data_IF_836175991266
#
_entry.id   IF_836175991266
#
_cell.length_a   1.000
_cell.length_b   1.000
_cell.length_c   1.000
_cell.angle_alpha   90.00
_cell.angle_beta   90.00
_cell.angle_gamma   90.00
#
_symmetry.space_group_name_H-M   'P 1'
#
loop_
_entity.id
_entity.type
_entity.pdbx_description
1 polymer ?
#
# COMPACT_ATOMS: atom_id res chain seq x y z
N UNK A 1 -56.89 -15.70 3.60
CA UNK A 1 -56.32 -16.54 3.99
C UNK A 1 -55.19 -17.04 2.84
N UNK A 2 -53.94 -17.20 3.27
CA UNK A 2 -52.73 -17.30 2.73
C UNK A 2 -51.42 -16.40 2.83
N UNK A 3 -50.81 -16.16 3.04
CA UNK A 3 -49.52 -15.39 3.41
C UNK A 3 -48.51 -15.68 2.32
N UNK A 4 -47.87 -15.48 1.86
CA UNK A 4 -46.20 -15.30 1.23
C UNK A 4 -46.08 -14.43 -0.05
N UNK A 5 -45.14 -13.48 -0.24
CA UNK A 5 -43.13 -13.51 0.07
C UNK A 5 -42.80 -12.59 -0.58
N UNK A 6 -42.32 -11.86 0.63
CA UNK A 6 -41.34 -10.33 0.00
C UNK A 6 -40.06 -11.10 -1.03
N UNK A 7 -39.87 -10.86 -2.02
CA UNK A 7 -39.00 -10.73 -2.92
C UNK A 7 -38.01 -9.40 -3.45
N UNK A 8 -37.55 -7.98 -2.97
CA UNK A 8 -36.12 -8.62 -2.54
C UNK A 8 -35.30 -8.71 -4.30
N UNK A 9 -35.24 -7.80 -5.15
CA UNK A 9 -34.20 -7.97 -6.20
C UNK A 9 -33.55 -6.85 -6.00
N UNK A 10 -32.41 -6.43 -5.26
CA UNK A 10 -31.50 -5.55 -5.44
C UNK A 10 -30.56 -5.49 -6.66
N UNK A 11 -30.82 -4.14 -7.38
CA UNK A 11 -29.69 -4.02 -8.49
C UNK A 11 -28.33 -4.23 -8.31
N UNK A 12 -27.94 -5.49 -8.94
CA UNK A 12 -26.64 -5.05 -8.99
C UNK A 12 -25.60 -4.25 -10.02
N UNK A 13 -25.29 -3.55 -9.56
CA UNK A 13 -24.45 -2.34 -10.19
C UNK A 13 -23.58 -3.36 -11.09
N UNK A 14 -23.14 -2.67 -12.28
CA UNK A 14 -22.53 -3.12 -12.69
C UNK A 14 -21.33 -3.70 -12.29
N UNK A 15 -20.52 -4.78 -11.91
CA UNK A 15 -19.08 -4.69 -11.85
C UNK A 15 -18.35 -4.97 -12.90
N UNK A 16 -17.53 -3.42 -13.44
CA UNK A 16 -16.13 -3.65 -14.34
C UNK A 16 -15.86 -5.02 -14.14
N UNK A 17 -15.66 -5.87 -14.99
CA UNK A 17 -14.60 -7.24 -14.89
C UNK A 17 -13.11 -6.48 -14.90
N UNK A 18 -12.72 -6.55 -13.81
CA UNK A 18 -11.27 -6.39 -13.43
C UNK A 18 -10.67 -7.51 -13.91
N UNK A 19 -10.12 -7.59 -15.26
CA UNK A 19 -8.80 -8.87 -15.65
C UNK A 19 -7.78 -8.67 -14.89
N UNK A 20 -7.61 -9.14 -14.10
CA UNK A 20 -6.50 -9.46 -13.50
C UNK A 20 -5.70 -9.79 -14.73
N UNK A 21 -4.55 -8.87 -14.62
CA UNK A 21 -3.25 -8.99 -16.22
C UNK A 21 -2.00 -9.55 -15.18
N UNK A 22 -2.77 -10.56 -14.38
CA UNK A 22 -1.44 -11.23 -13.38
C UNK A 22 -1.14 -12.78 -13.87
N UNK A 23 -2.36 -13.13 -15.11
CA UNK A 23 -2.02 -14.56 -15.46
C UNK A 23 -0.90 -14.55 -15.92
N UNK A 24 -0.23 -15.56 -15.71
CA UNK A 24 1.25 -16.03 -16.66
C UNK A 24 2.37 -15.27 -16.51
N UNK A 25 2.05 -14.24 -15.30
CA UNK A 25 3.28 -13.44 -14.92
C UNK A 25 4.41 -14.95 -13.76
N UNK A 26 5.25 -14.71 -13.58
CA UNK A 26 6.27 -15.13 -12.45
C UNK A 26 6.69 -14.89 -11.18
N UNK A 27 6.05 -16.09 -10.67
CA UNK A 27 6.01 -15.30 -9.03
C UNK A 27 7.20 -13.92 -8.69
N UNK A 28 6.75 -12.92 -7.90
CA UNK A 28 7.47 -11.69 -7.64
C UNK A 28 7.34 -10.79 -8.27
N UNK A 29 6.23 -11.16 -9.53
CA UNK A 29 5.72 -9.93 -10.32
C UNK A 29 5.21 -8.53 -9.23
N UNK A 30 5.92 -7.50 -9.12
CA UNK A 30 5.20 -6.39 -8.54
C UNK A 30 4.24 -5.42 -9.30
N UNK A 31 2.91 -5.47 -9.50
CA UNK A 31 1.83 -4.78 -10.20
C UNK A 31 0.63 -4.34 -9.22
N UNK A 32 0.27 -3.23 -9.44
CA UNK A 32 -0.17 -2.07 -8.71
C UNK A 32 -1.08 -2.54 -9.52
N UNK A 33 -2.29 -2.94 -8.95
CA UNK A 33 -3.41 -3.29 -9.37
C UNK A 33 -5.02 -2.79 -9.07
N UNK A 34 -4.33 -1.43 -7.99
CA UNK A 34 -5.23 -0.74 -7.31
C UNK A 34 -5.88 0.98 -8.59
N UNK A 35 -6.65 1.15 -8.96
CA UNK A 35 -7.25 2.54 -9.62
C UNK A 35 -6.02 3.47 -9.80
N UNK A 36 -5.73 3.93 -10.59
CA UNK A 36 -4.25 4.91 -10.99
C UNK A 36 -5.04 6.18 -9.99
N UNK A 37 -4.57 7.10 -8.93
CA UNK A 37 -5.48 7.72 -8.24
C UNK A 37 -3.78 8.55 -8.29
N UNK A 38 -4.17 10.13 -8.93
CA UNK A 38 -3.15 11.06 -9.45
C UNK A 38 -2.82 12.01 -8.31
N UNK A 39 -2.20 10.75 -7.01
CA UNK A 39 -2.00 11.41 -5.67
C UNK A 39 -0.39 11.53 -5.45
N UNK A 40 0.79 11.87 -5.56
CA UNK A 40 1.81 12.20 -5.44
C UNK A 40 2.16 11.13 -4.20
N UNK A 41 3.19 10.16 -4.35
CA UNK A 41 3.84 8.84 -3.81
C UNK A 41 4.05 9.94 -2.43
N UNK A 42 3.64 9.67 -0.86
CA UNK A 42 4.17 10.27 -0.11
C UNK A 42 4.25 9.30 0.84
N UNK A 43 6.20 9.24 1.57
CA UNK A 43 6.33 8.88 3.05
C UNK A 43 6.49 9.62 4.14
N UNK A 44 5.52 8.96 4.93
CA UNK A 44 5.59 10.04 6.49
C UNK A 44 6.43 9.18 7.25
N UNK A 45 6.96 9.89 8.43
CA UNK A 45 8.31 9.01 8.88
C UNK A 45 7.93 10.03 10.37
N UNK A 46 6.91 9.04 11.19
CA UNK A 46 6.47 9.34 12.75
C UNK A 46 7.56 8.60 13.65
N UNK A 47 8.24 9.50 14.06
CA UNK A 47 9.35 8.78 15.25
C UNK A 47 9.06 10.01 16.91
N UNK A 48 9.17 8.59 17.67
CA UNK A 48 8.92 8.97 19.53
C UNK A 48 9.79 8.14 20.09
N UNK A 49 10.16 8.31 21.08
CA UNK A 49 10.96 7.96 22.28
C UNK A 49 9.99 8.61 23.87
N UNK A 50 10.37 8.39 24.88
CA UNK A 50 9.76 9.05 26.21
C UNK A 50 9.70 10.44 26.18
N UNK A 51 11.01 11.23 25.53
CA UNK A 51 11.29 12.27 25.67
C UNK A 51 11.18 13.42 24.42
N UNK A 52 10.73 12.77 23.08
CA UNK A 52 10.75 13.30 21.77
C UNK A 52 9.76 12.56 20.83
N UNK A 53 8.98 13.24 20.25
CA UNK A 53 8.07 13.17 19.22
C UNK A 53 8.73 14.26 17.96
N UNK A 54 8.67 12.95 16.62
CA UNK A 54 8.89 13.98 15.66
C UNK A 54 8.04 13.59 14.05
N UNK A 55 7.39 13.93 13.32
CA UNK A 55 7.36 13.90 12.31
C UNK A 55 7.44 14.67 11.17
N UNK A 56 7.41 13.80 10.14
CA UNK A 56 8.15 14.68 8.93
C UNK A 56 7.87 13.66 7.24
N UNK A 57 7.51 14.32 6.28
CA UNK A 57 6.62 13.98 5.03
C UNK A 57 8.03 13.82 4.30
N UNK A 58 8.45 12.88 3.02
CA UNK A 58 9.59 13.05 2.01
C UNK A 58 9.09 12.27 0.93
N UNK A 59 9.72 12.45 0.07
CA UNK A 59 9.41 11.74 -1.39
C UNK A 59 10.38 10.61 -2.17
N UNK A 60 11.08 10.52 -1.15
CA UNK A 60 11.93 9.20 -1.30
C UNK A 60 12.32 9.02 -0.28
N UNK A 61 12.80 7.20 -0.61
CA UNK A 61 13.62 6.67 0.57
C UNK A 61 14.77 7.05 1.24
N UNK A 62 15.42 7.90 0.41
CA UNK A 62 17.17 8.14 0.91
C UNK A 62 16.69 8.90 1.93
N UNK A 63 15.82 10.15 1.77
CA UNK A 63 16.04 11.51 2.49
C UNK A 63 15.50 10.40 3.81
N UNK A 64 14.23 10.20 3.56
CA UNK A 64 13.97 9.26 5.19
C UNK A 64 14.37 8.50 6.30
N UNK A 65 15.41 7.76 5.48
CA UNK A 65 16.67 7.40 5.82
C UNK A 65 17.73 7.68 6.70
N UNK A 66 17.87 9.09 6.47
CA UNK A 66 19.09 10.20 6.85
C UNK A 66 18.44 10.62 7.71
N UNK A 67 17.04 10.45 8.10
CA UNK A 67 16.12 10.96 9.00
C UNK A 67 15.90 10.34 9.84
N UNK A 68 16.12 9.13 10.15
CA UNK A 68 15.53 7.92 11.10
C UNK A 68 16.79 8.41 12.25
N UNK A 69 16.71 8.72 13.48
CA UNK A 69 17.29 8.59 14.74
C UNK A 69 17.52 7.34 15.50
N UNK A 70 18.40 7.16 15.89
CA UNK A 70 18.67 6.09 17.21
C UNK A 70 18.04 6.10 17.97
N UNK A 71 17.44 5.09 18.74
CA UNK A 71 16.88 5.09 20.09
C UNK A 71 15.23 5.66 20.12
N UNK A 72 14.79 5.61 18.90
CA UNK A 72 13.13 5.98 18.32
C UNK A 72 12.36 4.54 18.12
N UNK A 73 11.14 4.81 18.30
CA UNK A 73 10.46 3.93 17.46
C UNK A 73 9.84 4.60 16.47
N UNK A 74 10.33 4.28 14.53
CA UNK A 74 10.17 4.69 14.16
C UNK A 74 8.84 4.15 12.87
N UNK A 75 7.60 4.77 12.96
CA UNK A 75 6.47 4.69 12.70
C UNK A 75 6.49 5.02 10.54
N UNK A 76 6.79 4.29 9.63
CA UNK A 76 6.75 4.75 8.32
C UNK A 76 5.51 4.40 7.61
N UNK A 77 4.77 6.01 7.27
CA UNK A 77 3.73 5.31 6.79
C UNK A 77 3.55 5.72 4.69
N UNK A 78 3.75 4.61 4.49
CA UNK A 78 3.63 4.80 2.48
C UNK A 78 2.33 4.76 2.30
N UNK A 79 2.21 6.37 1.36
CA UNK A 79 0.99 6.35 0.92
C UNK A 79 1.04 6.20 -0.80
N UNK A 80 0.17 6.12 -1.04
CA UNK A 80 -0.23 5.25 -2.55
C UNK A 80 1.09 4.45 -3.12
N UNK A 81 0.32 3.26 -3.48
CA UNK A 81 1.31 1.92 -4.14
C UNK A 81 1.74 2.29 -5.07
N UNK A 82 1.28 3.10 -5.78
CA UNK A 82 1.08 3.04 -7.18
C UNK A 82 2.89 3.09 -8.05
N UNK A 83 3.67 3.78 -6.98
CA UNK A 83 5.25 3.51 -7.89
C UNK A 83 5.92 2.07 -7.19
N UNK A 84 5.92 1.13 -8.30
CA UNK A 84 6.25 -0.17 -7.58
C UNK A 84 7.68 0.32 -7.69
N UNK A 85 8.46 1.06 -7.98
CA UNK A 85 10.05 0.90 -8.09
C UNK A 85 10.22 1.53 -6.54
N UNK A 86 9.77 2.59 -5.94
CA UNK A 86 10.17 3.12 -4.74
C UNK A 86 9.51 1.81 -3.88
N UNK A 87 8.69 0.91 -3.85
CA UNK A 87 7.91 -0.19 -2.94
C UNK A 87 9.29 -1.37 -2.92
N UNK A 88 9.50 -1.58 -4.49
CA UNK A 88 11.04 -2.22 -4.75
C UNK A 88 11.96 -1.90 -3.83
N UNK A 89 12.22 -0.92 -3.65
CA UNK A 89 13.29 -0.31 -2.90
C UNK A 89 13.06 -0.26 -1.77
N UNK A 90 12.44 0.14 -0.90
CA UNK A 90 11.54 0.12 0.41
C UNK A 90 11.68 -1.52 0.45
N UNK A 91 11.20 -2.33 -0.23
CA UNK A 91 11.03 -3.87 0.10
C UNK A 91 12.73 -4.38 0.26
N UNK A 92 13.89 -3.49 -0.57
CA UNK A 92 15.25 -4.39 -0.55
C UNK A 92 15.46 -3.73 0.80
N UNK A 93 15.36 -2.42 0.91
CA UNK A 93 16.20 -1.78 2.05
C UNK A 93 15.88 -2.86 3.70
N UNK A 94 14.31 -3.12 3.59
CA UNK A 94 13.93 -3.70 4.81
C UNK A 94 14.43 -4.76 4.65
N UNK A 95 14.69 -5.52 3.51
CA UNK A 95 14.65 -6.98 3.28
C UNK A 95 13.59 -7.72 3.34
N UNK A 96 12.40 -7.65 2.93
CA UNK A 96 11.28 -7.51 2.80
C UNK A 96 11.32 -8.75 1.65
N UNK A 97 10.68 -9.83 1.70
CA UNK A 97 10.63 -11.17 0.40
C UNK A 97 10.33 -10.80 -0.81
N UNK A 98 10.12 -10.51 -2.15
CA UNK A 98 9.68 -9.92 -3.25
C UNK A 98 8.42 -10.82 -3.15
N UNK A 99 8.01 -11.94 -2.64
CA UNK A 99 7.07 -12.61 -2.69
C UNK A 99 5.70 -12.36 -1.81
N UNK A 100 6.23 -11.52 -0.55
CA UNK A 100 5.68 -10.22 0.68
C UNK A 100 5.14 -9.59 -0.16
N UNK A 101 6.16 -8.56 -1.02
CA UNK A 101 5.41 -7.61 -1.40
C UNK A 101 4.87 -7.44 -2.94
N UNK A 102 4.50 -8.80 -3.86
CA UNK A 102 3.67 -8.91 -4.47
C UNK A 102 2.00 -9.31 -4.06
N UNK A 103 1.73 -9.85 -2.71
CA UNK A 103 0.85 -10.08 -1.65
C UNK A 103 0.01 -8.56 -0.86
N UNK A 104 1.39 -7.13 -1.01
CA UNK A 104 0.82 -5.84 -0.86
C UNK A 104 0.00 -4.92 -1.95
#
# INVERSE_FOLDING_TARGET
>A
MKIKELNHIISFGNRKKISLQTTGLPPGTLIYTGEARDVPLKLELIQYNADEFYEENFLGLTELKNSIKQNCVSWIHVNNLSNTQLIEEIGNHFNIHILTLEDI
#
